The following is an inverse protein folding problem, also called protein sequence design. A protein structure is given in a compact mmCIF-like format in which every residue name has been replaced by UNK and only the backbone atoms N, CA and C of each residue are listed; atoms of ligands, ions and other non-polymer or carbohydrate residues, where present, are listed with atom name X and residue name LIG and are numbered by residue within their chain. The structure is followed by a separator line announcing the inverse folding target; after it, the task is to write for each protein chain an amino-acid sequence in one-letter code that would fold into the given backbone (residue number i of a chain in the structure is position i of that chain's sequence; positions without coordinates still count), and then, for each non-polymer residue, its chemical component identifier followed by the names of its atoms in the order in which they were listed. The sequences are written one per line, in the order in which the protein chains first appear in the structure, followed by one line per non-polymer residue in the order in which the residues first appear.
data_IF_202616281143
#
_entry.id   IF_202616281143
#
_cell.length_a   1.000
_cell.length_b   1.000
_cell.length_c   1.000
_cell.angle_alpha   90.00
_cell.angle_beta   90.00
_cell.angle_gamma   90.00
#
_symmetry.space_group_name_H-M   'P 1'
#
loop_
_entity.id
_entity.type
_entity.pdbx_description
1 polymer ?
#
# COMPACT_ATOMS: atom_id res chain seq x y z
N UNK A 1 18.11 4.05 -9.16
CA UNK A 1 16.82 4.14 -8.44
C UNK A 1 16.05 3.10 -7.69
N UNK A 2 15.72 3.20 -6.73
CA UNK A 2 14.96 2.52 -5.54
C UNK A 2 13.44 2.40 -4.92
N UNK A 3 12.89 1.77 -5.47
CA UNK A 3 11.09 1.82 -4.97
C UNK A 3 11.29 1.22 -3.13
N UNK A 4 10.37 2.44 -2.61
CA UNK A 4 9.82 1.51 -1.39
C UNK A 4 8.58 1.27 -1.31
N UNK A 5 8.36 0.40 -0.87
CA UNK A 5 6.69 -0.10 -0.62
C UNK A 5 6.42 -0.14 0.67
N UNK A 6 4.54 0.65 0.65
CA UNK A 6 4.42 0.31 2.33
C UNK A 6 3.62 -0.72 2.59
N UNK A 7 3.48 -0.64 4.04
CA UNK A 7 2.50 -1.71 4.46
C UNK A 7 1.04 -2.47 4.73
N UNK A 8 0.36 -1.35 4.18
CA UNK A 8 -0.72 -1.12 4.06
C UNK A 8 -1.88 -2.23 4.18
N UNK A 9 -1.49 -3.10 2.58
CA UNK A 9 -2.16 -4.26 1.71
C UNK A 9 -1.55 -5.46 2.97
N UNK A 10 -0.30 -5.64 3.04
CA UNK A 10 0.25 -6.90 3.68
C UNK A 10 -0.04 -6.96 5.31
N UNK A 11 -0.52 -5.78 5.97
CA UNK A 11 -1.29 -5.84 7.01
C UNK A 11 -2.36 -6.14 7.68
N UNK A 12 -3.64 -5.26 6.15
CA UNK A 12 -4.62 -5.82 6.23
C UNK A 12 -5.36 -7.34 5.81
N UNK A 13 -4.59 -7.69 4.81
CA UNK A 13 -4.58 -8.96 3.97
C UNK A 13 -3.75 -10.18 4.14
N UNK A 14 -4.34 -11.18 5.02
CA UNK A 14 -3.98 -12.12 4.79
C UNK A 14 -3.53 -13.19 2.87
N UNK A 15 -4.16 -12.99 2.55
CA UNK A 15 -4.62 -13.60 1.03
C UNK A 15 -5.37 -12.87 0.31
N UNK A 16 -5.04 -12.11 -0.68
CA UNK A 16 -6.10 -11.33 -1.86
C UNK A 16 -5.82 -10.77 -3.07
N UNK A 17 -6.31 -10.53 -3.90
CA UNK A 17 -6.03 -10.04 -5.26
C UNK A 17 -5.23 -8.65 -5.23
N UNK A 18 -5.09 -7.97 -4.15
CA UNK A 18 -4.24 -6.85 -4.44
C UNK A 18 -2.73 -7.62 -3.81
N UNK A 19 -2.72 -7.95 -2.95
CA UNK A 19 -1.56 -8.56 -2.41
C UNK A 19 -1.00 -9.59 -3.35
N UNK A 20 -1.51 -10.16 -4.14
CA UNK A 20 -1.02 -10.99 -5.18
C UNK A 20 -0.43 -10.23 -6.52
N UNK A 21 -1.55 -8.99 -6.63
CA UNK A 21 -0.75 -8.13 -7.46
C UNK A 21 0.17 -7.65 -7.15
N UNK A 22 1.29 -7.27 -6.13
CA UNK A 22 2.24 -7.33 -5.81
C UNK A 22 3.18 -8.19 -5.67
N UNK A 23 2.75 -9.09 -5.21
CA UNK A 23 3.80 -10.21 -5.41
C UNK A 23 4.27 -10.87 -6.52
N UNK A 24 3.56 -10.69 -7.79
CA UNK A 24 3.70 -10.98 -9.12
C UNK A 24 4.89 -9.79 -9.64
N UNK A 25 4.28 -8.53 -9.28
CA UNK A 25 5.64 -7.32 -9.59
C UNK A 25 7.04 -7.23 -8.37
N UNK A 26 6.70 -8.10 -7.84
CA UNK A 26 7.77 -8.23 -6.64
C UNK A 26 8.80 -9.35 -7.47
N UNK A 27 7.81 -10.38 -7.80
CA UNK A 27 8.88 -11.53 -8.56
C UNK A 27 9.27 -10.47 -10.43
N UNK A 28 8.35 -10.23 -10.51
CA UNK A 28 8.95 -9.38 -11.96
C UNK A 28 10.82 -8.30 -11.78
N UNK A 29 10.18 -7.33 -10.56
CA UNK A 29 11.32 -7.09 -10.31
C UNK A 29 12.80 -7.93 -9.74
N UNK A 30 12.54 -8.63 -9.24
CA UNK A 30 13.96 -9.96 -9.15
C UNK A 30 14.80 -10.53 -10.37
N UNK A 31 13.62 -10.89 -10.97
CA UNK A 31 13.98 -11.12 -12.38
C UNK A 31 14.73 -10.28 -13.20
N UNK A 32 14.55 -8.86 -13.00
CA UNK A 32 14.92 -7.62 -13.59
C UNK A 32 16.28 -7.03 -13.10
N UNK A 33 16.29 -7.44 -11.89
CA UNK A 33 17.71 -6.86 -10.84
C UNK A 33 17.14 -5.74 -10.32
N UNK A 34 15.56 -5.08 -10.26
CA UNK A 34 15.54 -4.01 -10.00
C UNK A 34 15.35 -3.56 -8.54
N UNK A 35 15.73 -2.56 -8.52
CA UNK A 35 15.88 -2.38 -7.04
C UNK A 35 14.55 -1.68 -6.21
N UNK A 36 14.16 -2.17 -5.13
CA UNK A 36 12.99 -2.31 -4.22
C UNK A 36 12.96 -2.72 -2.39
N UNK A 37 12.58 -1.84 -1.77
CA UNK A 37 12.02 -2.97 -0.21
C UNK A 37 10.60 -3.04 0.14
N UNK A 38 10.29 -3.66 0.57
CA UNK A 38 8.83 -3.89 1.51
C UNK A 38 9.10 -3.33 3.11
N UNK A 39 8.34 -2.22 3.09
CA UNK A 39 8.52 -2.07 4.70
C UNK A 39 6.95 -2.39 5.11
N UNK A 40 7.42 -3.15 6.15
CA UNK A 40 6.16 -3.89 6.55
C UNK A 40 6.48 -4.18 8.22
N UNK A 41 6.45 -3.52 9.13
CA UNK A 41 7.28 -3.80 10.58
C UNK A 41 6.08 -5.57 10.81
N UNK A 42 4.91 -5.36 10.72
CA UNK A 42 4.08 -6.32 11.64
C UNK A 42 3.24 -6.24 10.26
N UNK A 43 2.85 -7.55 9.56
CA UNK A 43 2.33 -8.12 8.79
C UNK A 43 1.32 -9.15 8.84
N UNK A 44 0.56 -9.96 8.09
CA UNK A 44 0.17 -11.13 8.27
C UNK A 44 -0.01 -12.11 6.83
N UNK A 45 0.14 -11.20 5.64
CA UNK A 45 0.48 -11.90 3.97
C UNK A 45 1.40 -12.81 3.96
N UNK A 46 0.62 -13.63 3.28
CA UNK A 46 1.13 -14.71 3.45
C UNK A 46 2.77 -14.63 1.86
N UNK A 47 2.15 -14.25 0.99
CA UNK A 47 2.64 -13.67 -0.38
C UNK A 47 4.17 -12.88 0.09
N UNK A 48 3.87 -11.97 1.33
CA UNK A 48 4.69 -11.23 1.59
C UNK A 48 5.75 -12.01 2.34
N UNK A 49 5.30 -13.28 2.96
CA UNK A 49 5.76 -14.32 4.29
C UNK A 49 7.22 -14.65 3.15
N UNK A 50 6.64 -15.32 1.89
CA UNK A 50 7.38 -16.06 1.04
C UNK A 50 8.47 -15.23 -0.10
N UNK A 51 8.47 -14.23 0.13
CA UNK A 51 9.27 -13.06 -0.16
C UNK A 51 10.57 -13.11 0.33
N UNK A 52 11.80 -13.00 -0.43
CA UNK A 52 13.09 -13.23 0.67
C UNK A 52 13.12 -11.62 1.75
N UNK A 53 14.01 -12.02 2.70
CA UNK A 53 14.17 -10.99 3.63
C UNK A 53 15.26 -9.95 3.52
N UNK A 54 15.64 -9.97 1.95
CA UNK A 54 16.94 -9.11 1.60
C UNK A 54 15.93 -8.14 1.13
N UNK A 55 14.63 -8.15 0.37
CA UNK A 55 13.70 -7.41 0.21
C UNK A 55 12.42 -6.52 0.57
N UNK A 56 12.68 -7.04 2.21
CA UNK A 56 11.49 -7.13 2.96
C UNK A 56 11.81 -6.76 4.41
N UNK A 57 11.43 -5.74 4.88
CA UNK A 57 11.58 -5.22 6.57
C UNK A 57 10.49 -5.68 7.17
N UNK A 58 10.67 -6.26 7.99
CA UNK A 58 9.38 -6.62 9.25
C UNK A 58 9.32 -7.98 9.54
N UNK A 59 8.02 -8.46 10.63
CA UNK A 59 8.03 -9.43 11.12
C UNK A 59 6.76 -9.96 10.52
N UNK A 60 6.18 -11.27 10.36
CA UNK A 60 5.60 -12.31 9.92
C UNK A 60 4.23 -12.68 11.26
N UNK A 61 3.02 -11.94 11.65
CA UNK A 61 2.37 -12.79 12.35
C UNK A 61 0.84 -13.63 12.01
N UNK A 62 0.64 -14.62 11.86
CA UNK A 62 -0.41 -15.16 11.57
C UNK A 62 -1.63 -14.71 12.11
N UNK A 63 -1.73 -14.24 13.24
CA UNK A 63 -2.81 -13.13 13.73
C UNK A 63 -2.08 -12.24 14.68
N UNK A 64 -3.03 -10.85 14.81
CA UNK A 64 -2.92 -9.92 15.65
C UNK A 64 -3.98 -8.95 15.81
N UNK A 65 -4.08 -8.43 17.02
CA UNK A 65 -5.03 -7.70 17.55
C UNK A 65 -5.31 -6.70 16.59
N UNK A 66 -6.38 -6.45 15.76
CA UNK A 66 -6.99 -4.95 14.78
C UNK A 66 -7.41 -3.86 15.62
N UNK A 67 -7.26 -3.79 16.61
CA UNK A 67 -7.71 -2.67 17.60
C UNK A 67 -6.87 -0.93 16.41
N UNK A 68 -7.52 0.00 16.98
CA UNK A 68 -7.27 1.14 16.00
C UNK A 68 -5.58 1.50 16.84
N UNK A 69 -5.28 1.66 17.66
CA UNK A 69 -4.42 1.70 18.37
C UNK A 69 -2.39 1.00 17.74
N UNK A 70 -3.12 -0.19 17.87
CA UNK A 70 -1.87 -1.10 16.89
C UNK A 70 -2.38 -0.95 15.48
N UNK A 71 -3.32 -0.71 14.50
CA UNK A 71 -3.19 -0.46 13.84
C UNK A 71 -2.10 1.24 12.84
N UNK A 72 -2.37 1.97 14.22
CA UNK A 72 -1.31 3.37 14.10
C UNK A 72 -0.41 3.50 14.89
N UNK A 73 -0.17 2.45 15.36
CA UNK A 73 1.44 2.30 15.83
C UNK A 73 2.23 1.58 14.24
N UNK A 74 2.04 0.11 14.20
CA UNK A 74 1.96 -0.06 13.42
C UNK A 74 2.40 0.83 11.82
N UNK A 75 1.54 1.75 11.61
CA UNK A 75 1.89 3.03 10.28
C UNK A 75 2.79 3.57 10.74
N UNK A 76 2.86 4.33 12.17
CA UNK A 76 3.69 5.44 12.40
C UNK A 76 5.45 4.71 12.54
N UNK A 77 5.63 3.46 12.62
CA UNK A 77 6.56 2.64 12.34
C UNK A 77 7.28 2.48 10.80
N UNK A 78 6.08 2.04 10.43
CA UNK A 78 6.13 2.02 8.69
C UNK A 78 6.85 3.75 8.35
N UNK A 79 6.50 4.50 7.87
CA UNK A 79 6.39 6.11 8.04
C UNK A 79 7.99 6.54 8.61
N UNK A 80 8.24 5.77 9.91
CA UNK A 80 9.34 6.64 10.32
C UNK A 80 10.66 5.41 9.57
N UNK A 81 10.85 4.35 9.09
CA UNK A 81 11.05 3.88 8.30
C UNK A 81 11.57 4.25 7.14
N UNK A 82 10.65 4.28 6.51
CA UNK A 82 10.84 4.92 5.44
C UNK A 82 11.25 6.61 5.07
N UNK A 83 10.99 7.21 6.28
CA UNK A 83 11.50 8.48 6.00
C UNK A 83 12.97 8.69 6.30
N UNK A 84 13.49 7.59 7.34
CA UNK A 84 14.77 7.46 7.18
C UNK A 84 15.79 6.91 5.98
N UNK A 85 14.97 5.71 4.95
CA UNK A 85 15.62 5.91 4.16
C UNK A 85 16.00 6.45 2.79
N UNK A 86 17.22 7.40 2.93
CA UNK A 86 17.41 8.36 2.33
C UNK A 86 17.88 8.04 0.82
N UNK A 87 18.27 6.51 0.33
CA UNK A 87 18.77 5.99 -0.76
C UNK A 87 17.09 5.78 -1.76
N UNK A 88 16.21 6.02 -0.84
CA UNK A 88 14.95 6.07 -1.93
C UNK A 88 14.24 7.19 -2.53
N UNK A 89 13.94 7.22 -3.33
CA UNK A 89 13.25 8.69 -3.60
C UNK A 89 11.50 8.27 -4.39
N UNK A 90 11.30 7.28 -4.43
CA UNK A 90 9.92 6.71 -4.59
C UNK A 90 9.25 6.01 -3.54
N UNK A 91 7.87 5.95 -3.11
CA UNK A 91 7.36 5.02 -2.65
C UNK A 91 6.25 5.01 -3.43
N UNK A 92 5.65 3.41 -3.31
CA UNK A 92 4.74 3.25 -4.10
C UNK A 92 3.35 2.74 -2.95
N UNK A 93 2.48 3.50 -2.32
CA UNK A 93 1.02 3.26 -1.70
C UNK A 93 0.32 1.75 -2.00
N UNK A 94 0.38 0.76 -1.23
CA UNK A 94 -0.23 -0.73 -1.52
C UNK A 94 -1.15 -0.62 -1.42
N UNK A 95 -2.27 0.59 -0.70
CA UNK A 95 -3.47 0.50 -0.47
C UNK A 95 -4.20 1.55 0.21
N UNK A 96 -4.35 2.90 -0.16
CA UNK A 96 -5.13 3.87 0.02
C UNK A 96 -4.65 4.21 0.93
N UNK A 97 -3.66 3.94 1.60
CA UNK A 97 -2.81 4.33 3.41
C UNK A 97 -2.92 6.25 3.63
N UNK A 98 -3.92 6.90 4.26
CA UNK A 98 -3.26 7.85 4.56
C UNK A 98 -1.97 8.57 5.35
N UNK A 99 -1.81 7.63 5.66
CA UNK A 99 -0.57 7.67 6.88
C UNK A 99 0.81 8.46 6.17
N UNK A 100 0.95 7.84 4.47
CA UNK A 100 1.86 8.23 3.62
C UNK A 100 1.77 9.89 3.24
N UNK A 101 0.69 10.49 3.80
CA UNK A 101 0.90 11.54 3.42
C UNK A 101 1.86 12.73 4.34
N UNK A 102 2.18 12.48 5.39
CA UNK A 102 3.07 12.77 6.34
C UNK A 102 4.88 12.79 5.33
N UNK A 103 4.64 11.95 5.07
CA UNK A 103 6.42 11.45 4.16
C UNK A 103 7.02 12.87 3.05
N UNK A 104 7.56 13.74 3.21
CA UNK A 104 8.10 14.91 2.62
C UNK A 104 9.04 14.58 2.00
N UNK A 105 9.57 14.80 1.01
CA UNK A 105 10.97 14.88 0.01
C UNK A 105 11.16 13.36 -0.57
N UNK A 106 9.69 13.02 -1.22
CA UNK A 106 9.57 11.91 -1.76
C UNK A 106 9.01 11.20 -2.89
N UNK A 107 8.77 10.79 -3.97
CA UNK A 107 7.73 11.10 -4.99
C UNK A 107 6.69 9.59 -4.61
N UNK A 108 5.59 9.86 -5.00
CA UNK A 108 4.14 9.54 -4.38
C UNK A 108 3.72 8.23 -5.29
N UNK A 109 3.65 7.37 -5.35
CA UNK A 109 2.88 6.37 -6.15
C UNK A 109 1.59 5.40 -5.96
N UNK A 110 0.39 5.34 -6.30
CA UNK A 110 -0.55 4.28 -6.27
C UNK A 110 -1.07 3.77 -6.94
N UNK A 111 -1.44 2.60 -7.17
CA UNK A 111 -2.36 1.37 -7.85
C UNK A 111 -3.65 2.13 -7.84
N UNK A 112 -4.48 2.24 -8.16
CA UNK A 112 -6.14 2.38 -8.70
C UNK A 112 -6.09 0.98 -8.93
N UNK A 113 -7.40 0.50 -7.82
CA UNK A 113 -7.93 -1.18 -8.55
C UNK A 113 -9.44 -1.20 -8.92
N UNK A 114 -9.66 -0.27 -8.23
CA UNK A 114 -11.19 0.13 -8.88
C UNK A 114 -11.70 1.54 -8.53
N UNK A 115 -13.11 2.08 -8.65
CA UNK A 115 -13.77 3.01 -8.42
C UNK A 115 -15.01 2.64 -8.11
N UNK A 116 -15.16 1.46 -7.69
CA UNK A 116 -16.78 1.02 -7.22
C UNK A 116 -17.15 2.18 -6.40
N UNK A 117 -16.89 2.24 -4.91
CA UNK A 117 -17.35 3.25 -4.23
C UNK A 117 -17.33 4.60 -4.73
N UNK A 118 -16.75 4.92 -6.10
CA UNK A 118 -17.31 6.56 -6.04
C UNK A 118 -18.59 6.36 -7.20
N UNK A 119 -18.16 5.48 -7.98
CA UNK A 119 -19.65 5.22 -9.00
C UNK A 119 -20.55 4.54 -8.99
N UNK A 120 -21.06 3.63 -7.74
CA UNK A 120 -21.97 3.70 -7.48
C UNK A 120 -22.25 3.87 -5.92
N UNK A 121 -22.45 4.87 -5.70
CA UNK A 121 -22.52 5.65 -3.84
C UNK A 121 -23.65 5.15 -3.52
N UNK A 122 -24.75 5.44 -4.50
CA UNK A 122 -26.51 5.18 -4.44
C UNK A 122 -26.55 3.21 -3.90
N UNK A 123 -25.61 2.23 -4.31
CA UNK A 123 -25.82 1.01 -3.77
C UNK A 123 -25.45 0.68 -2.64
N UNK A 124 -24.38 1.34 -2.26
CA UNK A 124 -23.62 1.26 -0.71
C UNK A 124 -24.31 1.63 0.37
N UNK A 125 -24.84 1.68 1.01
CA UNK A 125 -25.93 1.95 2.53
C UNK A 125 -24.79 1.70 4.00
N UNK A 126 -23.29 1.60 3.84
CA UNK A 126 -22.54 1.19 4.76
C UNK A 126 -22.33 2.44 5.64
N UNK A 127 -22.39 2.06 6.94
CA UNK A 127 -22.27 3.21 7.93
C UNK A 127 -20.61 3.95 7.72
N UNK A 128 -19.56 3.42 6.88
CA UNK A 128 -18.46 3.79 6.99
C UNK A 128 -18.29 4.34 5.48
N UNK A 129 -18.92 4.59 4.46
CA UNK A 129 -19.06 4.42 2.70
C UNK A 129 -18.38 5.94 2.86
N UNK A 130 -18.67 6.69 3.28
CA UNK A 130 -18.46 8.27 3.08
C UNK A 130 -17.33 8.43 3.35
N UNK A 131 -16.90 7.67 4.56
CA UNK A 131 -15.42 8.07 5.14
C UNK A 131 -14.12 6.93 4.15
N UNK A 132 -14.68 6.18 3.83
CA UNK A 132 -13.48 5.49 2.35
C UNK A 132 -13.32 6.66 1.34
N UNK A 133 -14.82 6.94 0.59
CA UNK A 133 -14.51 7.60 -0.17
C UNK A 133 -13.57 8.94 0.08
N UNK A 134 -13.82 9.93 1.20
CA UNK A 134 -12.94 10.74 1.61
C UNK A 134 -11.36 10.27 1.81
N UNK A 135 -11.15 9.31 2.51
CA UNK A 135 -9.66 8.76 2.79
C UNK A 135 -9.38 8.70 1.30
N UNK A 136 -10.19 8.02 0.33
CA UNK A 136 -9.58 7.83 -0.87
C UNK A 136 -9.01 9.18 -1.61
N UNK A 137 -10.04 9.88 -1.62
CA UNK A 137 -10.07 11.57 -2.19
C UNK A 137 -8.57 12.16 -1.37
N UNK A 138 -8.57 11.66 -0.04
CA UNK A 138 -7.41 12.76 0.30
C UNK A 138 -6.08 11.84 0.03
N UNK A 139 -6.38 10.46 0.05
CA UNK A 139 -4.97 10.15 -0.50
C UNK A 139 -4.48 10.14 -2.18
N UNK A 140 -5.59 10.37 -3.16
CA UNK A 140 -4.93 10.90 -4.61
C UNK A 140 -4.50 12.36 -4.43
N UNK A 141 -5.22 13.64 -3.42
CA UNK A 141 -5.14 14.17 -4.03
C UNK A 141 -3.18 14.90 -3.33
N UNK A 142 -2.87 14.08 -3.07
CA UNK A 142 -1.27 13.96 -2.33
C UNK A 142 -0.22 12.84 -2.97
N UNK A 143 -0.78 12.29 -4.09
CA UNK A 143 0.13 11.46 -5.01
C UNK A 143 0.81 12.45 -5.69
N UNK A 144 1.62 11.60 -6.52
CA UNK A 144 2.21 12.15 -7.21
C UNK A 144 2.10 11.16 -8.96
N UNK A 145 1.78 10.41 -8.76
CA UNK A 145 2.01 9.42 -9.56
C UNK A 145 0.47 8.06 -9.29
N UNK A 146 -0.49 7.73 -10.16
CA UNK A 146 -1.09 7.07 -11.01
C UNK A 146 -1.32 5.49 -11.79
N UNK A 147 -1.13 4.72 -11.15
CA UNK A 147 -0.98 3.09 -12.15
C UNK A 147 -2.77 2.83 -12.10
N UNK A 148 -3.26 2.64 -13.27
CA UNK A 148 -4.63 1.88 -12.89
C UNK A 148 -4.07 0.70 -13.74
N UNK A 149 -5.03 -0.22 -13.22
CA UNK A 149 -5.36 -1.56 -13.43
C UNK A 149 -5.65 -1.89 -14.94
N UNK A 150 -6.04 -0.97 -15.82
CA UNK A 150 -6.83 -1.28 -16.66
C UNK A 150 -7.70 -0.07 -17.75
N UNK A 151 -8.15 0.21 -19.04
CA UNK A 151 -8.26 1.31 -19.53
C UNK A 151 -9.52 1.98 -18.68
N UNK A 152 -10.29 1.12 -18.48
CA UNK A 152 -11.35 1.67 -17.55
C UNK A 152 -11.79 1.91 -16.45
N UNK A 153 -10.52 1.31 -15.69
CA UNK A 153 -10.09 2.21 -14.11
C UNK A 153 -9.87 3.91 -14.76
N UNK A 154 -8.94 3.77 -15.62
CA UNK A 154 -7.95 4.99 -16.19
C UNK A 154 -9.26 6.05 -16.59
N UNK A 155 -10.35 5.46 -17.44
CA UNK A 155 -11.78 5.83 -17.81
C UNK A 155 -12.24 6.98 -16.84
N UNK A 156 -12.36 5.89 -15.73
CA UNK A 156 -13.72 5.97 -14.53
C UNK A 156 -13.12 7.09 -13.20
N UNK A 157 -11.49 7.05 -13.87
CA UNK A 157 -10.63 7.81 -12.47
C UNK A 157 -10.50 9.24 -13.20
#
# INVERSE_FOLDING_TARGET
MKILFNNAIFFSQKIGGVSRYFDCIFKKFIELKFPFKVIAPIYKNIYLKDLDNVFKQGLYFSKYPMFKQFVKLNEILTNFIISKDYKSNIIHDTYYSSSLLEIKNKKKIITIYDLIHEKFNNYYNYYNYKDIVQNKKKVFDNMDYFICISNKTKEDF
#
